data_IF_976710971072
#
_entry.id   IF_976710971072
#
_cell.length_a   1.000
_cell.length_b   1.000
_cell.length_c   1.000
_cell.angle_alpha   90.00
_cell.angle_beta   90.00
_cell.angle_gamma   90.00
#
_symmetry.space_group_name_H-M   'P 1'
#
loop_
_entity.id
_entity.type
_entity.pdbx_description
1 polymer ?
#
# COMPACT_ATOMS: atom_id res chain seq x y z
N UNK A 1 16.14 26.92 31.90
CA UNK A 1 17.19 25.98 31.99
C UNK A 1 16.90 25.48 30.34
N UNK A 2 18.50 25.63 30.04
CA UNK A 2 18.79 25.24 28.37
C UNK A 2 19.23 23.62 28.75
N UNK A 3 18.58 22.83 27.67
CA UNK A 3 18.64 21.99 27.98
C UNK A 3 17.69 20.94 26.41
N UNK A 4 18.24 19.80 26.39
CA UNK A 4 17.76 18.98 25.28
C UNK A 4 16.15 18.88 25.19
N UNK A 5 15.15 19.35 24.20
CA UNK A 5 14.41 19.50 23.49
C UNK A 5 13.86 19.33 22.69
N UNK A 6 12.25 18.73 22.36
CA UNK A 6 11.88 18.81 20.93
C UNK A 6 12.36 17.61 19.70
N UNK A 7 12.80 16.56 20.53
CA UNK A 7 13.42 15.05 20.39
C UNK A 7 12.11 14.52 19.64
N UNK A 8 12.61 14.53 18.04
CA UNK A 8 11.54 13.97 17.39
C UNK A 8 12.19 12.92 15.79
N UNK A 9 11.28 12.34 15.69
CA UNK A 9 11.98 10.96 14.59
C UNK A 9 11.20 11.22 13.40
N UNK A 10 11.60 11.80 11.94
CA UNK A 10 10.84 11.18 10.87
C UNK A 10 11.47 10.30 9.87
N UNK A 11 10.50 9.38 10.18
CA UNK A 11 10.68 7.63 9.11
C UNK A 11 10.06 7.44 8.24
N UNK A 12 10.39 7.52 6.61
CA UNK A 12 9.65 7.59 5.76
C UNK A 12 8.55 5.99 6.33
N UNK A 13 7.12 6.38 5.51
CA UNK A 13 6.07 5.26 6.37
C UNK A 13 6.21 3.99 5.09
N UNK A 14 6.77 4.21 4.20
CA UNK A 14 6.81 3.11 3.27
C UNK A 14 8.13 3.55 2.04
N UNK A 15 9.21 2.47 1.40
CA UNK A 15 10.02 2.67 0.32
C UNK A 15 10.11 1.65 -0.48
N UNK A 16 10.53 1.73 -1.57
CA UNK A 16 10.24 0.75 -2.43
C UNK A 16 11.76 -0.11 -2.28
N UNK A 17 11.88 -1.56 -1.98
CA UNK A 17 12.80 -2.33 -2.34
C UNK A 17 13.92 -2.03 -3.13
N UNK A 18 15.23 -2.33 -2.74
CA UNK A 18 16.36 -2.13 -3.44
C UNK A 18 16.55 -0.20 -3.51
N UNK A 19 15.42 0.60 -3.03
CA UNK A 19 15.34 1.92 -2.94
C UNK A 19 16.28 2.56 -1.63
N UNK A 20 16.61 4.13 -1.35
CA UNK A 20 17.16 4.76 -0.20
C UNK A 20 16.20 4.97 0.46
N UNK A 21 16.26 4.82 2.05
CA UNK A 21 15.57 5.68 2.57
C UNK A 21 16.52 6.85 3.34
N UNK A 22 15.84 7.78 4.28
CA UNK A 22 16.51 8.57 4.64
C UNK A 22 15.71 8.93 6.06
N UNK A 23 15.99 8.45 6.92
CA UNK A 23 16.10 8.91 8.10
C UNK A 23 16.33 10.09 8.74
N UNK A 24 14.90 10.84 9.82
CA UNK A 24 16.18 12.48 10.17
C UNK A 24 15.77 12.29 11.85
N UNK A 25 16.57 12.68 12.35
CA UNK A 25 16.31 12.71 14.21
C UNK A 25 16.47 13.93 14.44
N UNK A 26 15.82 15.07 14.37
CA UNK A 26 15.25 16.24 14.63
C UNK A 26 15.37 16.40 16.74
N UNK A 27 16.47 17.54 16.98
CA UNK A 27 16.46 17.66 18.53
C UNK A 27 17.14 18.98 18.46
N UNK A 28 16.60 19.94 19.28
CA UNK A 28 17.44 21.26 19.82
C UNK A 28 17.68 21.05 21.40
N UNK A 29 19.73 21.26 20.98
CA UNK A 29 19.97 21.42 22.46
C UNK A 29 20.04 22.35 23.38
N UNK A 30 19.40 23.58 22.45
CA UNK A 30 19.40 25.05 23.16
C UNK A 30 20.85 25.51 23.57
N UNK A 31 21.43 25.50 24.51
CA UNK A 31 22.80 25.72 25.12
C UNK A 31 23.53 24.49 25.46
N UNK A 32 23.46 23.28 24.99
CA UNK A 32 23.71 22.10 25.66
C UNK A 32 24.40 21.76 24.58
N UNK A 33 26.07 21.16 25.17
CA UNK A 33 26.57 20.25 23.98
C UNK A 33 26.42 18.71 23.69
N UNK A 34 25.96 18.29 22.48
CA UNK A 34 25.97 17.29 22.03
C UNK A 34 27.01 15.97 22.50
N UNK A 35 26.65 14.92 23.73
CA UNK A 35 27.32 14.29 23.64
C UNK A 35 27.00 12.70 22.47
N UNK A 36 26.20 12.27 21.78
CA UNK A 36 25.87 11.39 21.05
C UNK A 36 24.39 11.21 20.29
N UNK A 37 24.41 10.84 19.30
CA UNK A 37 23.34 10.71 18.87
C UNK A 37 23.34 8.84 17.86
N UNK A 38 22.45 7.96 18.78
CA UNK A 38 22.59 6.58 18.42
C UNK A 38 21.19 6.33 17.30
N UNK A 39 21.79 5.33 16.50
CA UNK A 39 20.06 4.94 15.82
C UNK A 39 20.09 2.83 16.21
N UNK A 40 19.10 2.50 15.95
CA UNK A 40 18.88 1.17 16.39
C UNK A 40 17.67 0.84 15.69
N UNK A 41 17.73 -0.64 15.25
CA UNK A 41 16.79 -1.44 14.65
C UNK A 41 16.01 -2.05 15.83
N UNK A 42 15.36 -1.86 16.00
CA UNK A 42 14.40 -3.18 17.45
C UNK A 42 15.47 -2.56 18.90
N UNK A 43 16.15 -3.31 19.10
CA UNK A 43 17.25 -3.03 20.30
C UNK A 43 18.27 -3.44 20.02
N UNK A 44 18.90 -3.35 18.58
CA UNK A 44 20.02 -3.36 17.67
C UNK A 44 20.78 -1.87 17.71
N UNK A 45 21.44 -1.33 17.96
CA UNK A 45 22.24 -0.89 17.64
C UNK A 45 23.23 -0.56 16.57
N UNK A 46 23.21 0.13 15.42
CA UNK A 46 24.12 -0.05 14.12
C UNK A 46 24.60 1.35 13.78
N UNK A 47 24.06 2.41 14.48
CA UNK A 47 24.89 3.53 14.04
C UNK A 47 25.25 4.63 15.56
N UNK A 48 26.43 4.90 15.47
CA UNK A 48 26.54 6.28 16.24
C UNK A 48 27.42 7.18 15.82
N UNK A 49 26.80 8.43 16.21
CA UNK A 49 27.45 9.58 16.28
C UNK A 49 28.29 10.35 17.33
N UNK A 50 29.03 10.33 17.76
CA UNK A 50 29.76 11.22 18.97
C UNK A 50 31.07 12.02 18.52
N UNK A 51 30.38 13.43 18.38
CA UNK A 51 30.91 14.50 18.06
C UNK A 51 32.42 15.03 18.64
N UNK A 52 32.56 14.33 20.03
CA UNK A 52 34.09 14.53 20.64
C UNK A 52 34.95 13.27 20.40
N UNK A 53 34.68 12.44 19.90
CA UNK A 53 35.47 11.14 19.22
C UNK A 53 35.71 11.20 17.68
N UNK A 54 37.40 10.31 17.62
CA UNK A 54 37.93 10.80 16.45
C UNK A 54 37.60 8.87 16.28
N UNK A 55 37.03 8.36 14.67
CA UNK A 55 36.03 9.56 14.06
C UNK A 55 34.87 9.30 14.60
N UNK A 56 34.10 10.23 14.33
CA UNK A 56 32.77 10.53 15.00
C UNK A 56 31.72 9.67 15.05
N UNK A 57 32.23 8.98 13.91
CA UNK A 57 30.94 8.46 13.04
C UNK A 57 31.35 6.75 13.45
N UNK A 58 30.37 5.81 13.81
CA UNK A 58 30.76 4.19 14.19
C UNK A 58 29.62 3.88 13.38
N UNK A 59 29.91 2.32 12.51
CA UNK A 59 28.58 1.76 12.24
C UNK A 59 28.69 -0.06 12.92
N UNK A 60 27.72 -0.35 13.48
CA UNK A 60 27.59 -1.64 13.76
C UNK A 60 27.00 -2.65 13.40
N UNK A 61 27.35 -3.58 12.25
CA UNK A 61 27.02 -4.17 11.14
C UNK A 61 25.50 -4.96 11.90
N UNK A 62 24.67 -4.70 10.86
CA UNK A 62 23.43 -5.17 10.84
C UNK A 62 23.26 -5.49 9.23
N UNK A 63 23.02 -7.44 9.23
CA UNK A 63 22.90 -8.37 7.74
C UNK A 63 21.61 -7.72 7.34
N UNK A 64 22.12 -7.35 6.30
CA UNK A 64 21.02 -6.24 4.97
C UNK A 64 21.10 -5.42 5.44
N UNK A 65 21.70 -4.48 6.53
CA UNK A 65 21.34 -3.27 6.76
C UNK A 65 22.83 -2.28 5.85
N UNK A 66 22.64 -1.37 4.84
CA UNK A 66 23.77 -0.90 4.24
C UNK A 66 23.61 0.64 4.99
N UNK A 67 24.86 1.32 5.48
CA UNK A 67 24.49 2.75 5.61
C UNK A 67 25.27 3.63 5.17
N UNK A 68 25.10 4.82 4.22
CA UNK A 68 26.18 5.66 3.69
C UNK A 68 26.25 6.45 4.69
N UNK A 69 27.74 6.31 4.85
CA UNK A 69 28.41 7.01 5.69
C UNK A 69 28.66 8.67 5.08
N UNK A 70 28.68 8.67 3.86
CA UNK A 70 28.98 10.09 3.43
C UNK A 70 27.66 10.82 3.20
N UNK A 71 26.46 10.14 3.43
CA UNK A 71 25.00 11.09 3.54
C UNK A 71 24.76 10.96 5.21
N UNK A 72 25.32 10.59 5.78
CA UNK A 72 25.02 10.15 7.68
C UNK A 72 26.09 11.37 8.43
N UNK A 73 25.01 11.29 9.39
CA UNK A 73 25.64 12.53 10.21
C UNK A 73 25.08 12.72 11.72
N UNK A 74 25.03 13.71 12.34
CA UNK A 74 24.18 13.64 13.80
C UNK A 74 22.55 13.61 13.36
N UNK A 75 21.98 14.28 12.59
CA UNK A 75 20.68 14.24 12.59
C UNK A 75 20.09 13.32 11.21
N UNK A 76 20.69 12.99 10.50
CA UNK A 76 20.43 12.36 9.04
C UNK A 76 20.97 11.17 8.95
N UNK A 77 20.28 9.95 8.98
CA UNK A 77 21.02 8.62 8.75
C UNK A 77 20.11 8.23 7.46
N UNK A 78 20.61 7.28 6.22
CA UNK A 78 20.82 7.75 4.92
C UNK A 78 21.17 5.47 4.71
N UNK A 79 19.74 4.94 4.45
CA UNK A 79 20.04 3.67 4.19
C UNK A 79 20.12 3.16 2.42
N UNK A 80 21.08 2.82 2.19
CA UNK A 80 21.01 1.91 0.82
C UNK A 80 20.67 0.54 0.27
N UNK A 81 20.14 0.51 -0.75
CA UNK A 81 19.44 -1.37 -1.27
C UNK A 81 18.96 -2.01 -0.24
N UNK A 82 18.01 -0.84 0.61
CA UNK A 82 16.73 -1.16 1.37
C UNK A 82 16.37 -2.92 0.77
N UNK A 83 16.25 -4.03 1.97
CA UNK A 83 15.40 -5.32 1.52
C UNK A 83 14.58 -5.38 2.31
N UNK A 84 13.27 -6.37 2.41
CA UNK A 84 12.14 -6.32 2.99
C UNK A 84 12.58 -7.07 4.33
N UNK A 85 13.68 -7.31 4.85
CA UNK A 85 13.84 -7.71 5.95
C UNK A 85 14.50 -6.49 6.93
N UNK A 86 14.51 -5.25 6.25
CA UNK A 86 14.57 -3.85 6.76
C UNK A 86 13.78 -3.16 7.74
N UNK A 87 12.08 -4.01 7.05
CA UNK A 87 10.85 -3.02 7.83
C UNK A 87 11.33 -3.15 9.25
N UNK A 88 10.13 -2.50 9.76
CA UNK A 88 10.18 -2.28 11.03
C UNK A 88 10.61 -0.88 11.88
N UNK A 89 10.80 -1.05 13.52
CA UNK A 89 10.73 0.02 13.93
C UNK A 89 12.40 0.43 14.10
N UNK A 90 12.47 1.70 14.02
CA UNK A 90 13.68 2.37 14.10
C UNK A 90 13.41 3.51 15.21
N UNK A 91 14.62 3.59 15.92
CA UNK A 91 14.90 4.50 17.43
C UNK A 91 15.88 5.41 17.48
N UNK A 92 15.66 6.56 17.52
CA UNK A 92 17.11 7.23 17.52
C UNK A 92 16.81 8.19 19.17
N UNK A 93 18.03 7.75 20.10
CA UNK A 93 18.92 8.32 20.65
C UNK A 93 19.71 9.33 20.94
N UNK A 94 18.98 10.63 21.20
CA UNK A 94 19.82 11.78 21.59
C UNK A 94 20.14 12.32 22.99
N UNK A 95 21.69 12.05 23.40
CA UNK A 95 22.32 12.19 24.48
C UNK A 95 22.81 13.53 24.55
N UNK A 96 22.74 14.72 25.45
CA UNK A 96 23.63 15.44 25.80
C UNK A 96 24.80 15.08 26.83
N UNK A 97 25.29 16.36 26.65
CA UNK A 97 26.63 15.89 27.53
C UNK A 97 26.65 16.69 28.91
N UNK A 98 27.44 16.57 29.84
CA UNK A 98 27.60 17.36 31.32
C UNK A 98 27.31 18.75 30.31
N UNK A 99 26.69 19.31 31.83
CA UNK A 99 25.90 19.09 32.94
C UNK A 99 24.37 18.25 33.07
N UNK A 100 23.99 18.36 31.78
CA UNK A 100 22.35 18.15 32.06
C UNK A 100 22.60 16.44 31.77
N UNK A 101 23.39 15.49 31.26
CA UNK A 101 22.75 14.46 30.52
C UNK A 101 21.90 14.35 30.14
N UNK A 102 20.99 14.65 30.21
CA UNK A 102 19.74 14.40 29.25
C UNK A 102 19.83 13.21 28.28
N UNK A 103 18.61 12.52 28.25
CA UNK A 103 18.94 11.03 27.17
C UNK A 103 17.04 11.60 26.78
N UNK A 104 16.95 11.51 25.49
CA UNK A 104 15.63 11.25 24.64
C UNK A 104 15.86 9.62 24.09
N UNK A 105 14.64 9.14 23.59
CA UNK A 105 14.50 7.78 22.40
C UNK A 105 13.18 8.31 22.30
N UNK A 106 13.22 8.21 20.79
CA UNK A 106 12.20 8.27 19.72
C UNK A 106 11.77 7.54 18.73
N UNK A 107 10.66 7.05 18.60
CA UNK A 107 11.17 5.96 17.64
C UNK A 107 9.91 6.05 16.13
N UNK A 108 10.37 5.65 15.08
CA UNK A 108 9.17 5.22 13.37
C UNK A 108 9.28 4.61 13.16
N UNK A 109 8.03 3.67 12.51
CA UNK A 109 8.58 2.35 11.49
C UNK A 109 8.28 2.36 10.15
N UNK A 110 9.57 1.69 9.45
CA UNK A 110 9.60 1.90 7.97
C UNK A 110 9.13 0.86 7.64
N UNK A 111 8.30 1.31 6.43
CA UNK A 111 8.29 -0.47 5.85
C UNK A 111 8.72 -0.57 4.27
N UNK A 112 9.39 -1.68 4.20
CA UNK A 112 10.28 -1.77 2.81
C UNK A 112 9.08 -2.64 2.01
N UNK A 113 8.97 -2.19 0.77
CA UNK A 113 7.88 -2.52 0.33
C UNK A 113 8.73 -3.21 -1.57
N UNK A 114 7.64 -4.16 -1.96
CA UNK A 114 7.45 -4.83 -3.41
C UNK A 114 6.18 -4.37 -3.68
N UNK A 115 6.18 -4.14 -4.66
CA UNK A 115 4.75 -3.77 -5.14
C UNK A 115 4.51 -4.63 -6.66
N UNK A 116 3.05 -4.89 -6.63
CA UNK A 116 2.51 -5.55 -7.53
C UNK A 116 3.01 -5.52 -9.22
N UNK A 117 3.30 -6.48 -10.18
CA UNK A 117 3.80 -6.46 -11.38
C UNK A 117 2.92 -5.38 -12.15
N UNK A 118 2.02 -5.99 -12.37
CA UNK A 118 -0.25 -5.65 -13.20
C UNK A 118 -0.69 -5.17 -11.95
N UNK A 119 -1.53 -4.64 -12.40
CA UNK A 119 -3.10 -4.37 -12.12
C UNK A 119 -4.03 -5.56 -11.48
N UNK A 120 -4.92 -4.96 -10.76
CA UNK A 120 -5.58 -5.82 -10.08
C UNK A 120 -5.76 -6.82 -10.72
N UNK A 121 -6.58 -8.03 -11.05
CA UNK A 121 -7.29 -9.26 -12.10
C UNK A 121 -8.88 -9.60 -11.72
N UNK A 122 -9.92 -9.12 -12.63
CA UNK A 122 -11.25 -9.42 -12.10
C UNK A 122 -11.36 -10.51 -12.66
N UNK A 123 -12.03 -11.59 -12.01
CA UNK A 123 -12.75 -13.02 -12.75
C UNK A 123 -13.58 -13.04 -11.79
N UNK A 124 -14.66 -14.33 -12.42
CA UNK A 124 -15.62 -14.75 -12.19
C UNK A 124 -17.08 -13.37 -12.97
N UNK A 125 -16.81 -12.73 -12.91
CA UNK A 125 -17.85 -12.02 -13.61
C UNK A 125 -18.13 -12.34 -15.14
N UNK A 126 -19.70 -12.32 -15.35
CA UNK A 126 -19.99 -12.14 -16.48
C UNK A 126 -20.07 -11.27 -17.58
N UNK A 127 -20.13 -11.37 -18.97
CA UNK A 127 -20.55 -10.01 -19.90
C UNK A 127 -21.72 -9.69 -19.54
N UNK A 128 -22.78 -10.27 -19.30
CA UNK A 128 -23.99 -9.77 -19.32
C UNK A 128 -24.83 -10.38 -17.84
N UNK A 129 -25.87 -9.72 -17.49
CA UNK A 129 -26.60 -10.15 -16.39
C UNK A 129 -28.17 -9.91 -16.82
N UNK A 130 -29.16 -10.40 -16.23
CA UNK A 130 -30.40 -10.06 -15.53
C UNK A 130 -30.81 -9.47 -14.10
N UNK A 131 -31.25 -8.39 -14.08
CA UNK A 131 -32.25 -7.98 -12.75
C UNK A 131 -32.27 -9.05 -11.60
N UNK A 132 -32.19 -9.15 -10.70
CA UNK A 132 -32.49 -9.99 -9.66
C UNK A 132 -31.63 -11.52 -9.71
N UNK A 133 -30.54 -11.55 -10.39
CA UNK A 133 -29.57 -12.16 -10.45
C UNK A 133 -28.26 -11.91 -9.59
N UNK A 134 -27.21 -13.21 -9.15
CA UNK A 134 -26.51 -12.87 -8.07
C UNK A 134 -25.12 -12.88 -9.05
N UNK A 135 -24.83 -11.18 -9.11
CA UNK A 135 -23.57 -11.47 -9.73
C UNK A 135 -22.25 -11.78 -8.16
N UNK A 136 -21.11 -12.56 -8.73
CA UNK A 136 -20.04 -13.16 -8.15
C UNK A 136 -18.87 -12.83 -9.06
N UNK A 137 -17.89 -12.22 -8.27
CA UNK A 137 -16.40 -11.72 -9.17
C UNK A 137 -15.65 -11.97 -7.58
N UNK A 138 -14.13 -12.50 -8.08
CA UNK A 138 -12.74 -12.30 -7.72
C UNK A 138 -11.81 -10.98 -8.19
N UNK A 139 -11.49 -10.44 -6.91
CA UNK A 139 -10.18 -9.76 -7.23
C UNK A 139 -9.14 -9.80 -7.08
N UNK A 140 -7.87 -10.23 -7.62
CA UNK A 140 -6.64 -10.45 -7.13
C UNK A 140 -5.48 -9.26 -7.31
N UNK A 141 -4.60 -9.34 -6.69
CA UNK A 141 -3.49 -8.45 -6.35
C UNK A 141 -2.18 -9.48 -6.47
N UNK A 142 -1.10 -10.15 -7.08
CA UNK A 142 -0.65 -10.71 -6.77
C UNK A 142 0.94 -10.07 -6.30
N UNK A 143 1.90 -11.17 -5.79
CA UNK A 143 3.30 -10.61 -5.86
C UNK A 143 3.42 -9.28 -5.07
N UNK A 144 3.24 -8.82 -3.95
CA UNK A 144 3.45 -7.72 -3.38
C UNK A 144 3.91 -8.14 -1.75
N UNK A 145 4.28 -6.94 -0.76
CA UNK A 145 4.85 -7.04 0.20
C UNK A 145 4.63 -5.34 0.02
N UNK A 146 4.07 -5.04 1.35
CA UNK A 146 2.96 -6.38 2.25
C UNK A 146 2.18 -6.37 1.01
N UNK A 147 0.92 -7.41 1.19
CA UNK A 147 -0.37 -7.89 0.47
C UNK A 147 -1.16 -6.39 -0.05
N UNK A 148 -0.90 -6.18 -0.96
CA UNK A 148 -1.97 -4.91 -1.90
C UNK A 148 -3.55 -4.88 -0.87
N UNK A 149 -3.66 -3.69 -0.30
CA UNK A 149 -5.27 -3.35 0.18
C UNK A 149 -6.55 -3.21 -1.13
N UNK A 150 -7.19 -4.03 -1.75
CA UNK A 150 -7.79 -4.32 -2.32
C UNK A 150 -9.29 -3.83 -2.12
N UNK A 151 -9.95 -3.39 -3.04
CA UNK A 151 -10.97 -2.54 -2.89
C UNK A 151 -11.96 -2.45 -3.95
N UNK A 152 -13.73 -2.82 -3.52
CA UNK A 152 -14.50 -3.14 -4.94
C UNK A 152 -15.45 -1.82 -5.23
N UNK A 153 -15.95 -1.49 -6.16
CA UNK A 153 -16.38 -0.31 -6.81
C UNK A 153 -17.70 -0.64 -7.76
N UNK A 154 -18.52 0.18 -7.44
CA UNK A 154 -19.73 -0.22 -8.16
C UNK A 154 -20.10 1.14 -8.76
N UNK A 155 -20.49 1.23 -10.06
CA UNK A 155 -20.58 2.58 -10.72
C UNK A 155 -19.80 3.52 -9.88
N UNK A 156 -18.58 3.46 -9.69
CA UNK A 156 -18.14 4.48 -8.79
C UNK A 156 -17.85 4.24 -7.43
N UNK A 157 -19.24 3.67 -6.48
CA UNK A 157 -19.28 3.68 -5.41
C UNK A 157 -18.43 2.74 -4.95
N UNK A 158 -17.93 2.42 -3.11
CA UNK A 158 -17.13 1.80 -2.99
C UNK A 158 -18.42 0.53 -2.34
N UNK A 159 -18.28 -0.90 -1.95
CA UNK A 159 -19.03 -1.42 -1.41
C UNK A 159 -18.61 -2.08 -0.39
N UNK A 160 -19.08 -2.06 0.86
CA UNK A 160 -18.82 -2.71 2.00
C UNK A 160 -19.05 -4.18 2.27
N UNK A 161 -19.99 -4.83 1.56
CA UNK A 161 -20.42 -6.35 2.06
C UNK A 161 -20.00 -7.11 0.81
N UNK A 162 -18.24 -7.41 1.64
CA UNK A 162 -17.15 -8.21 0.51
C UNK A 162 -16.75 -9.52 0.95
N UNK A 163 -16.16 -10.59 0.63
CA UNK A 163 -16.15 -11.70 1.10
C UNK A 163 -14.60 -11.28 0.93
N UNK A 164 -13.92 -11.68 2.52
CA UNK A 164 -12.61 -11.34 2.77
C UNK A 164 -12.00 -12.77 2.60
N UNK A 165 -10.66 -12.50 1.92
CA UNK A 165 -10.01 -14.15 2.04
C UNK A 165 -8.36 -13.98 2.41
N UNK A 166 -8.19 -14.84 3.10
CA UNK A 166 -6.96 -14.91 3.61
C UNK A 166 -6.14 -14.54 2.63
N UNK A 167 -4.52 -13.36 3.16
CA UNK A 167 -3.96 -13.20 2.59
C UNK A 167 -2.93 -14.60 2.10
N UNK A 168 -2.17 -14.82 1.00
CA UNK A 168 -1.85 -16.13 0.40
C UNK A 168 0.19 -15.57 0.42
N UNK A 169 1.21 -16.41 1.20
CA UNK A 169 2.33 -16.05 0.93
C UNK A 169 2.76 -16.73 -0.13
N UNK A 170 3.50 -16.17 -1.09
CA UNK A 170 3.86 -16.85 -2.46
C UNK A 170 5.22 -17.90 -2.03
N UNK A 171 6.06 -18.24 -3.17
CA UNK A 171 6.56 -19.77 -2.59
C UNK A 171 8.24 -19.29 -2.60
N UNK A 172 8.46 -18.53 -2.60
CA UNK A 172 9.61 -17.35 -1.74
C UNK A 172 9.13 -17.13 0.04
N UNK A 173 8.34 -17.23 -0.06
CA UNK A 173 7.61 -16.87 1.72
C UNK A 173 7.99 -15.25 1.98
N UNK A 174 8.21 -14.52 1.45
CA UNK A 174 8.55 -12.83 1.46
C UNK A 174 7.29 -12.21 0.86
N UNK A 175 7.03 -12.55 -0.45
CA UNK A 175 6.07 -11.85 -1.46
C UNK A 175 4.63 -12.51 -0.79
N UNK A 176 3.24 -11.86 -1.17
CA UNK A 176 2.02 -12.28 -0.30
C UNK A 176 1.03 -11.56 -1.79
N UNK A 177 -0.10 -12.46 -1.59
CA UNK A 177 -1.23 -12.18 -2.64
C UNK A 177 -2.47 -11.83 -1.61
N UNK A 178 -2.81 -11.11 -2.65
CA UNK A 178 -4.32 -10.98 -1.57
C UNK A 178 -5.44 -10.94 -2.42
N UNK A 179 -6.45 -11.72 -2.08
CA UNK A 179 -8.16 -11.46 -3.28
C UNK A 179 -9.31 -10.65 -2.48
N UNK A 180 -10.23 -10.27 -2.65
CA UNK A 180 -11.14 -9.73 -2.51
C UNK A 180 -12.46 -9.83 -3.03
N UNK A 181 -13.58 -11.13 -2.62
CA UNK A 181 -14.82 -11.42 -2.96
C UNK A 181 -15.43 -10.16 -3.33
N UNK A 182 -16.60 -10.51 -4.26
CA UNK A 182 -17.53 -9.80 -4.34
C UNK A 182 -19.35 -10.24 -5.00
N UNK A 183 -20.03 -10.34 -4.03
CA UNK A 183 -21.28 -10.78 -3.99
C UNK A 183 -22.45 -10.00 -3.95
N UNK A 184 -22.87 -10.10 -4.74
CA UNK A 184 -24.27 -9.41 -4.99
C UNK A 184 -25.42 -9.84 -5.66
N UNK A 185 -26.59 -9.08 -5.31
CA UNK A 185 -27.82 -8.89 -6.16
C UNK A 185 -28.14 -7.96 -7.35
N UNK A 186 -28.23 -7.89 -8.19
CA UNK A 186 -28.05 -7.07 -9.06
C UNK A 186 -29.60 -6.44 -9.19
N UNK A 187 -29.67 -5.22 -9.13
CA UNK A 187 -31.22 -4.37 -8.87
C UNK A 187 -30.94 -3.39 -10.09
N UNK A 188 -32.16 -3.02 -10.70
CA UNK A 188 -32.62 -2.21 -11.75
C UNK A 188 -31.73 -0.84 -11.71
N UNK A 189 -31.32 -0.19 -10.92
CA UNK A 189 -30.47 1.12 -10.59
C UNK A 189 -28.80 0.79 -10.69
N UNK A 190 -28.26 -0.52 -10.83
CA UNK A 190 -26.79 -0.99 -10.79
C UNK A 190 -26.99 -1.17 -12.26
N UNK A 191 -28.05 -0.97 -13.58
CA UNK A 191 -27.33 -0.57 -14.83
C UNK A 191 -27.92 0.81 -15.10
N UNK A 192 -27.51 2.09 -15.01
CA UNK A 192 -27.56 3.25 -15.01
C UNK A 192 -27.48 3.64 -17.03
N UNK A 193 -28.40 3.40 -18.03
CA UNK A 193 -28.15 3.66 -19.00
C UNK A 193 -27.96 1.93 -19.73
N UNK A 194 -28.50 1.08 -18.87
CA UNK A 194 -28.45 -0.89 -19.76
C UNK A 194 -26.59 -1.01 -19.22
N UNK A 195 -26.00 -0.06 -18.45
CA UNK A 195 -24.59 -0.83 -18.29
C UNK A 195 -24.26 -0.86 -17.03
N UNK A 196 -23.42 -1.75 -16.19
CA UNK A 196 -23.19 -1.55 -14.44
C UNK A 196 -21.50 -1.97 -14.78
N UNK A 197 -21.09 -0.62 -14.13
CA UNK A 197 -19.38 -0.41 -14.34
C UNK A 197 -18.81 -1.14 -13.29
N UNK A 198 -17.93 -1.91 -12.78
CA UNK A 198 -17.38 -2.78 -11.84
C UNK A 198 -16.08 -2.31 -11.81
N UNK A 199 -15.05 -1.89 -11.33
CA UNK A 199 -14.00 -1.68 -10.45
C UNK A 199 -13.15 -2.14 -9.43
N UNK A 200 -12.50 -2.49 -9.21
CA UNK A 200 -11.69 -3.22 -8.16
C UNK A 200 -9.88 -2.29 -8.31
N UNK A 201 -9.93 -1.84 -7.12
CA UNK A 201 -8.46 -1.05 -7.29
C UNK A 201 -7.69 -2.31 -5.93
N UNK A 202 -6.36 -1.71 -6.45
CA UNK A 202 -5.59 -2.59 -5.47
C UNK A 202 -4.59 -1.34 -4.99
N UNK A 203 -3.93 -1.12 -3.94
CA UNK A 203 -3.52 -0.17 -3.15
C UNK A 203 -2.11 -0.44 -1.76
N UNK A 204 -0.80 0.20 -1.93
CA UNK A 204 0.41 0.00 -1.10
C UNK A 204 0.80 1.27 -0.61
N UNK A 205 0.16 1.87 0.64
CA UNK A 205 0.34 3.04 1.42
C UNK A 205 0.07 4.11 0.21
N UNK A 206 1.19 5.21 0.02
CA UNK A 206 0.79 6.20 -0.97
C UNK A 206 2.07 5.73 -2.22
N UNK A 207 2.64 5.12 -2.20
CA UNK A 207 3.12 4.28 -3.28
C UNK A 207 2.67 3.77 -4.16
N UNK A 208 1.90 3.33 -3.79
CA UNK A 208 1.20 2.45 -5.42
C UNK A 208 -0.08 2.58 -5.25
N UNK A 209 -0.92 2.98 -6.68
CA UNK A 209 -2.40 2.53 -6.65
C UNK A 209 -2.88 2.08 -8.07
N UNK A 210 -3.33 0.99 -8.26
CA UNK A 210 -3.54 0.53 -9.72
C UNK A 210 -5.14 -0.14 -9.56
N UNK A 211 -6.32 0.05 -10.15
CA UNK A 211 -7.20 -0.46 -10.76
C UNK A 211 -7.53 -1.02 -12.12
N UNK A 212 -8.64 -2.27 -12.18
CA UNK A 212 -8.97 -2.78 -13.56
C UNK A 212 -10.43 -2.62 -13.20
N UNK A 213 -11.56 -2.24 -14.24
CA UNK A 213 -12.55 -1.79 -14.93
C UNK A 213 -13.58 -2.81 -15.70
N UNK A 214 -14.39 -3.61 -15.55
CA UNK A 214 -15.15 -4.09 -16.46
C UNK A 214 -16.99 -3.57 -16.59
N UNK A 215 -16.89 -3.48 -17.76
CA UNK A 215 -18.50 -2.90 -17.98
C UNK A 215 -19.40 -4.26 -18.43
N UNK A 216 -20.28 -4.91 -17.42
CA UNK A 216 -21.45 -5.47 -17.53
C UNK A 216 -22.76 -5.16 -18.20
N UNK A 217 -23.56 -5.83 -19.55
CA UNK A 217 -24.49 -5.35 -19.95
C UNK A 217 -25.89 -6.02 -19.03
N UNK A 218 -26.72 -5.03 -18.93
CA UNK A 218 -28.11 -5.84 -19.05
C UNK A 218 -28.64 -6.87 -20.30
N UNK A 219 -28.95 -7.65 -19.61
CA UNK A 219 -29.15 -9.18 -20.51
C UNK A 219 -31.07 -8.72 -20.18
N UNK A 220 -31.43 -7.86 -21.71
CA UNK A 220 -32.96 -7.81 -21.95
C UNK A 220 -33.52 -9.47 -22.27
N UNK A 221 -35.07 -9.43 -21.73
CA UNK A 221 -35.43 -10.38 -22.60
C UNK A 221 -35.85 -10.36 -23.90
N UNK A 222 -35.64 -11.33 -25.09
CA UNK A 222 -35.67 -10.96 -26.45
C UNK A 222 -37.62 -11.03 -26.15
N UNK A 223 -37.66 -9.75 -26.71
CA UNK A 223 -39.26 -9.68 -26.99
C UNK A 223 -39.60 -10.32 -28.44
N UNK A 224 -40.60 -11.74 -27.58
CA UNK A 224 -41.62 -11.97 -28.95
C UNK A 224 -41.84 -10.79 -29.94
N UNK A 225 -41.28 -11.41 -31.18
CA UNK A 225 -41.70 -10.36 -31.96
C UNK A 225 -43.31 -10.90 -32.33
N UNK A 226 -44.12 -10.36 -32.03
CA UNK A 226 -45.59 -10.35 -32.12
C UNK A 226 -45.91 -10.12 -33.29
N UNK A 227 -45.53 -11.21 -34.54
CA UNK A 227 -46.69 -10.81 -35.71
C UNK A 227 -47.33 -10.60 -35.79
N UNK A 228 -48.16 -9.08 -36.43
CA UNK A 228 -49.48 -8.69 -36.46
C UNK A 228 -48.93 -8.34 -38.09
N UNK A 229 -49.23 -8.88 -38.84
CA UNK A 229 -48.99 -8.36 -40.58
C UNK A 229 -49.95 -9.29 -41.21
N UNK A 230 -51.46 -8.92 -41.12
CA UNK A 230 -52.33 -9.63 -42.00
C UNK A 230 -52.07 -8.98 -42.90
N UNK A 231 -51.68 -9.13 -43.96
CA UNK A 231 -51.65 -8.85 -45.49
C UNK A 231 -53.18 -8.81 -46.30
N UNK A 232 -54.32 -8.72 -46.45
CA UNK A 232 -55.18 -9.40 -47.52
C UNK A 232 -54.82 -8.86 -48.98
N UNK A 233 -54.66 -10.25 -49.52
CA UNK A 233 -54.34 -9.84 -50.72
C UNK A 233 -55.90 -9.89 -51.65
N UNK A 234 -55.99 -8.42 -52.21
CA UNK A 234 -57.09 -8.50 -53.53
C UNK A 234 -56.53 -9.09 -54.62
N UNK A 235 -57.63 -10.09 -54.93
CA UNK A 235 -57.05 -10.62 -56.26
C UNK A 235 -58.27 -9.94 -57.51
N UNK A 236 -57.47 -9.27 -58.61
CA UNK A 236 -58.41 -8.46 -59.46
C UNK A 236 -57.25 -9.41 -60.96
N UNK A 237 -58.34 -10.08 -61.96
CA UNK A 237 -58.34 -9.75 -63.29
C UNK A 237 -59.33 -9.79 -63.75
N UNK A 238 -59.47 -9.46 -65.26
CA UNK A 238 -59.51 -10.31 -65.99
C UNK A 238 -58.02 -9.75 -66.71
#
# INVERSE_FOLDING_TARGET
CFCLKDVRVSVPAAILREGTATLFCHFDLEGDSLYSVKWYKGRREFYRFTPKEDPAMKIFPIFGLDVDQGKSNATQLTLRHVQLSVSGRYSCEVSADAPSFHTALVSGDLDVVETPRGRPVISGIRHRYRTEETLGGNCSSTWSKPAAKLTWFINGNPVENLVLYPVIKETDGERETSYLGLKMVIKPHHFPHGRLKIRCSASIHDIYYQSTEKSVEEERPRGLLHGTGAGIHYVHTP
#
